data_IF_509824769122
#
_entry.id   IF_509824769122
#
_cell.length_a   1.000
_cell.length_b   1.000
_cell.length_c   1.000
_cell.angle_alpha   90.00
_cell.angle_beta   90.00
_cell.angle_gamma   90.00
#
_symmetry.space_group_name_H-M   'P 1'
#
loop_
_entity.id
_entity.type
_entity.pdbx_description
1 polymer ?
#
# COMPACT_ATOMS: atom_id res chain seq x y z
N UNK A 1 7.72 24.44 13.62
CA UNK A 1 6.53 24.94 12.62
C UNK A 1 5.54 25.80 13.90
N UNK A 2 4.73 26.71 13.16
CA UNK A 2 3.66 27.05 13.63
C UNK A 2 2.34 26.17 13.47
N UNK A 3 1.45 25.92 14.54
CA UNK A 3 0.48 24.35 14.74
C UNK A 3 -0.53 24.62 13.66
N UNK A 4 -0.87 25.82 12.96
CA UNK A 4 -1.95 25.67 11.31
C UNK A 4 -1.15 25.41 10.52
N UNK A 5 0.15 25.13 10.45
CA UNK A 5 0.88 25.61 9.33
C UNK A 5 1.21 23.86 9.41
N UNK A 6 1.55 23.07 10.74
CA UNK A 6 2.08 21.68 10.66
C UNK A 6 1.00 20.67 10.56
N UNK A 7 -0.82 21.07 11.10
CA UNK A 7 -1.67 20.36 10.38
C UNK A 7 -2.15 20.25 9.21
N UNK A 8 -2.13 21.53 8.17
CA UNK A 8 -1.78 21.33 7.33
C UNK A 8 -1.24 20.93 6.12
N UNK A 9 0.24 20.93 6.83
CA UNK A 9 1.13 19.97 6.06
C UNK A 9 0.97 18.62 6.45
N UNK A 10 0.78 17.96 7.47
CA UNK A 10 0.35 16.44 7.85
C UNK A 10 -1.07 16.38 7.23
N UNK A 11 -2.14 17.20 6.79
CA UNK A 11 -3.11 16.59 6.59
C UNK A 11 -2.76 16.26 4.58
N UNK A 12 -2.18 17.06 3.98
CA UNK A 12 -1.69 16.97 2.83
C UNK A 12 -0.82 15.56 2.83
N UNK A 13 -0.02 15.04 3.87
CA UNK A 13 0.78 14.30 3.90
C UNK A 13 -0.10 12.63 4.04
N UNK A 14 -1.63 12.71 4.57
CA UNK A 14 -2.04 11.75 4.82
C UNK A 14 -2.57 11.96 3.88
N UNK A 15 -3.28 12.86 2.85
CA UNK A 15 -4.05 12.53 1.36
C UNK A 15 -2.96 11.92 0.50
N UNK A 16 -1.37 11.73 0.51
CA UNK A 16 -0.80 11.37 -0.83
C UNK A 16 -0.34 9.70 0.11
N UNK A 17 -0.62 9.69 1.20
CA UNK A 17 -0.59 8.49 2.14
C UNK A 17 -2.29 7.32 2.02
N UNK A 18 -3.34 7.97 1.21
CA UNK A 18 -4.38 7.40 1.00
C UNK A 18 -4.31 7.10 -0.21
N UNK A 19 -3.81 8.19 -1.60
CA UNK A 19 -3.38 8.00 -3.22
C UNK A 19 -2.60 6.68 -3.19
N UNK A 20 -1.35 6.84 -2.03
CA UNK A 20 -0.18 5.89 -2.70
C UNK A 20 -1.18 4.20 -2.48
N UNK A 21 -1.69 4.23 -1.47
CA UNK A 21 -2.65 2.92 -1.25
C UNK A 21 -3.45 2.54 -2.66
N UNK A 22 -4.44 3.72 -2.74
CA UNK A 22 -5.08 3.33 -4.14
C UNK A 22 -4.15 3.47 -5.26
N UNK A 23 -3.52 4.13 -5.53
CA UNK A 23 -2.48 4.27 -6.83
C UNK A 23 -1.65 2.50 -7.20
N UNK A 24 -1.05 1.92 -5.61
CA UNK A 24 -1.01 0.98 -5.71
C UNK A 24 -1.88 -0.65 -6.00
N UNK A 25 -3.06 -0.25 -5.42
CA UNK A 25 -4.33 -1.53 -5.50
C UNK A 25 -4.53 -0.90 -7.01
N UNK A 26 -4.75 -0.20 -7.76
CA UNK A 26 -4.94 0.16 -9.30
C UNK A 26 -4.08 -0.76 -10.04
N UNK A 27 -2.36 -0.44 -9.65
CA UNK A 27 -1.90 -1.14 -10.43
C UNK A 27 -1.73 -2.38 -10.10
N UNK A 28 -2.21 -3.25 -9.15
CA UNK A 28 -2.36 -4.30 -9.28
C UNK A 28 -3.57 -4.68 -9.67
N UNK A 29 -4.34 -4.07 -9.90
CA UNK A 29 -5.79 -4.16 -10.57
C UNK A 29 -5.50 -4.42 -12.26
N UNK A 30 -4.83 -3.47 -12.97
CA UNK A 30 -4.28 -3.14 -13.95
C UNK A 30 -3.79 -4.40 -14.41
N UNK A 31 -2.77 -5.60 -13.68
CA UNK A 31 -2.02 -7.01 -13.92
C UNK A 31 -3.35 -7.81 -14.03
N UNK A 32 -4.58 -7.49 -13.77
CA UNK A 32 -5.65 -8.55 -14.19
C UNK A 32 -6.87 -8.14 -15.36
N UNK A 33 -6.99 -6.57 -15.55
CA UNK A 33 -7.77 -6.35 -16.64
C UNK A 33 -7.01 -5.90 -18.08
N UNK A 34 -5.68 -5.38 -17.88
CA UNK A 34 -4.99 -5.17 -19.20
C UNK A 34 -3.77 -6.24 -19.29
N UNK A 35 -2.99 -7.10 -18.22
CA UNK A 35 -1.91 -7.51 -18.22
C UNK A 35 -2.71 -9.49 -18.43
N UNK A 36 -1.77 -9.97 -17.86
CA UNK A 36 -1.47 -11.51 -18.33
C UNK A 36 -2.13 -12.29 -17.19
N UNK A 37 -2.19 -11.96 -15.83
CA UNK A 37 -3.28 -12.22 -14.75
C UNK A 37 -4.69 -12.38 -14.76
N UNK A 38 -5.27 -13.33 -14.70
CA UNK A 38 -6.88 -13.40 -14.89
C UNK A 38 -7.29 -14.37 -13.08
N UNK A 39 -8.50 -13.50 -13.27
CA UNK A 39 -9.39 -14.12 -12.35
C UNK A 39 -10.85 -14.35 -12.65
N UNK A 40 -11.37 -15.61 -12.37
CA UNK A 40 -13.00 -15.62 -13.00
C UNK A 40 -13.83 -15.05 -11.50
N UNK A 41 -15.09 -14.78 -12.20
CA UNK A 41 -16.31 -14.18 -11.51
C UNK A 41 -16.82 -13.00 -11.80
N UNK A 42 -17.44 -12.30 -11.67
CA UNK A 42 -18.27 -11.06 -11.38
C UNK A 42 -17.55 -9.95 -11.00
N UNK A 43 -17.86 -9.09 -11.53
CA UNK A 43 -16.59 -7.42 -11.15
C UNK A 43 -16.16 -7.21 -9.66
N UNK A 44 -17.47 -7.81 -8.60
CA UNK A 44 -17.34 -7.10 -7.36
C UNK A 44 -16.55 -8.53 -7.13
N UNK A 45 -16.12 -9.69 -7.29
CA UNK A 45 -15.43 -11.08 -7.11
C UNK A 45 -14.11 -10.81 -7.28
N UNK A 46 -14.05 -10.06 -8.80
CA UNK A 46 -12.78 -9.95 -9.22
C UNK A 46 -11.99 -8.71 -8.48
N UNK A 47 -12.65 -7.63 -8.44
CA UNK A 47 -12.24 -6.30 -7.17
C UNK A 47 -10.98 -6.52 -5.72
N UNK A 48 -12.25 -7.95 -5.41
CA UNK A 48 -11.80 -8.66 -3.98
C UNK A 48 -10.50 -8.97 -4.34
N UNK A 49 -10.23 -10.22 -5.33
CA UNK A 49 -9.06 -10.27 -5.65
C UNK A 49 -8.14 -9.60 -6.03
N UNK A 50 -8.21 -8.88 -6.95
CA UNK A 50 -7.34 -7.64 -7.38
C UNK A 50 -6.46 -7.09 -5.43
N UNK A 51 -7.73 -6.94 -4.35
CA UNK A 51 -7.60 -6.42 -3.50
C UNK A 51 -6.46 -8.02 -2.63
N UNK A 52 -6.65 -9.19 -2.44
CA UNK A 52 -5.98 -10.17 -2.02
C UNK A 52 -4.28 -10.03 -2.54
N UNK A 53 -4.11 -9.91 -4.09
CA UNK A 53 -3.38 -9.51 -4.48
C UNK A 53 -2.00 -8.49 -4.27
N UNK A 54 -3.05 -7.64 -3.95
CA UNK A 54 -2.20 -6.30 -3.27
C UNK A 54 -1.98 -7.02 -1.90
N UNK A 55 -2.85 -7.39 -1.17
CA UNK A 55 -2.36 -7.70 0.82
C UNK A 55 -1.36 -8.51 0.39
N UNK A 56 -1.14 -9.45 -0.67
CA UNK A 56 -0.13 -10.30 -1.01
C UNK A 56 1.49 -9.95 -1.27
N UNK A 57 1.00 -8.76 -2.00
CA UNK A 57 2.21 -7.83 -2.51
C UNK A 57 2.94 -7.28 -1.30
N UNK A 58 2.44 -7.08 0.06
CA UNK A 58 3.18 -6.75 1.24
C UNK A 58 3.30 -7.91 2.41
N UNK A 59 2.89 -8.82 1.58
CA UNK A 59 3.40 -10.15 2.75
C UNK A 59 2.41 -10.01 3.20
N UNK A 60 1.04 -9.28 3.26
CA UNK A 60 0.01 -9.45 4.16
C UNK A 60 -0.88 -10.75 3.80
N UNK A 61 -0.98 -12.30 4.37
CA UNK A 61 -1.65 -13.34 4.21
C UNK A 61 -3.08 -13.09 4.56
N UNK A 62 -3.56 -14.10 3.41
CA UNK A 62 -5.29 -14.31 3.12
C UNK A 62 -5.51 -15.26 4.38
N UNK A 63 -6.17 -14.54 5.41
CA UNK A 63 -6.96 -15.24 6.34
C UNK A 63 -8.18 -16.32 5.95
N UNK A 64 -8.02 -17.55 6.19
CA UNK A 64 -9.28 -18.49 5.87
C UNK A 64 -9.45 -19.33 7.11
N UNK A 65 -10.28 -18.86 7.92
CA UNK A 65 -10.31 -20.16 9.32
C UNK A 65 -9.08 -19.70 10.15
N UNK A 66 -8.42 -21.09 10.19
CA UNK A 66 -7.28 -21.03 10.74
C UNK A 66 -6.34 -21.17 10.28
N UNK A 67 -6.26 -21.22 8.31
CA UNK A 67 -5.33 -21.22 7.79
C UNK A 67 -4.82 -19.94 7.36
N UNK A 68 -3.69 -19.39 6.61
CA UNK A 68 -3.46 -18.04 6.05
C UNK A 68 -2.47 -19.03 4.42
N UNK A 69 -2.89 -18.17 3.69
CA UNK A 69 -2.58 -18.08 2.31
C UNK A 69 -1.95 -16.96 1.61
N UNK A 70 -0.86 -17.24 0.80
CA UNK A 70 -0.51 -16.15 0.11
C UNK A 70 0.02 -16.51 -1.48
N UNK A 71 -1.19 -16.17 -2.04
CA UNK A 71 -1.69 -16.72 -3.55
C UNK A 71 -0.07 -16.28 -4.91
N UNK A 72 0.50 -15.10 -4.53
CA UNK A 72 1.49 -14.70 -5.60
C UNK A 72 3.01 -15.82 -4.90
N UNK A 73 3.15 -16.00 -3.48
CA UNK A 73 4.37 -16.78 -3.31
C UNK A 73 4.27 -18.43 -3.74
N UNK A 74 2.66 -18.72 -3.20
CA UNK A 74 2.59 -20.49 -3.53
C UNK A 74 1.86 -20.64 -5.13
N UNK A 75 2.04 -19.81 -6.01
CA UNK A 75 1.63 -19.78 -7.53
C UNK A 75 3.10 -20.79 -7.90
N UNK A 76 2.58 -22.03 -8.33
CA UNK A 76 3.23 -22.96 -8.92
C UNK A 76 4.22 -22.49 -10.26
N UNK A 77 3.12 -21.74 -11.38
CA UNK A 77 3.47 -21.02 -12.72
C UNK A 77 2.63 -20.33 -12.72
N UNK A 78 3.49 -18.88 -12.35
CA UNK A 78 2.63 -17.29 -12.36
C UNK A 78 2.44 -16.84 -13.48
N UNK A 79 1.72 -16.84 -14.65
CA UNK A 79 1.39 -15.55 -15.12
C UNK A 79 2.16 -14.06 -15.76
N UNK A 80 2.44 -13.87 -13.99
CA UNK A 80 3.06 -12.75 -13.81
C UNK A 80 3.69 -13.34 -12.71
N UNK A 81 5.68 -12.34 -13.02
CA UNK A 81 6.08 -13.09 -11.79
C UNK A 81 6.06 -12.36 -10.31
N UNK A 82 6.20 -13.27 -9.56
CA UNK A 82 6.05 -12.68 -8.00
C UNK A 82 6.92 -11.18 -7.55
N UNK A 83 7.81 -10.99 -8.21
CA UNK A 83 8.81 -9.49 -7.80
C UNK A 83 7.81 -8.55 -8.76
N UNK A 84 7.26 -8.58 -9.48
CA UNK A 84 6.34 -7.50 -10.36
C UNK A 84 5.01 -7.25 -9.11
N UNK A 85 4.79 -8.07 -8.48
CA UNK A 85 3.73 -7.76 -7.49
C UNK A 85 4.62 -7.14 -6.37
N UNK A 86 5.41 -7.49 -5.73
CA UNK A 86 5.98 -6.96 -4.57
C UNK A 86 7.08 -5.95 -5.20
N UNK A 87 6.97 -5.23 -6.08
CA UNK A 87 7.34 -4.05 -6.55
C UNK A 87 6.14 -2.91 -6.63
N UNK A 88 5.27 -3.18 -6.97
CA UNK A 88 3.70 -2.31 -6.98
C UNK A 88 4.16 -1.47 -5.66
N UNK A 89 3.96 -1.58 -4.53
CA UNK A 89 3.70 -1.10 -3.52
C UNK A 89 4.90 -0.32 -2.48
N UNK A 90 6.13 -1.18 -3.00
CA UNK A 90 7.33 -0.11 -3.17
C UNK A 90 6.97 0.90 -4.04
N UNK A 91 7.27 0.89 -5.29
CA UNK A 91 6.80 1.79 -6.32
C UNK A 91 5.97 2.82 -6.19
N UNK A 92 4.91 2.67 -5.89
CA UNK A 92 3.78 3.50 -5.38
C UNK A 92 4.04 4.19 -4.10
N UNK A 93 4.82 4.12 -3.33
CA UNK A 93 5.31 4.88 -1.96
C UNK A 93 6.30 5.34 -2.46
N UNK A 94 7.68 4.94 -3.49
CA UNK A 94 8.11 5.77 -3.57
C UNK A 94 7.99 6.89 -4.35
N UNK A 95 7.34 6.81 -5.58
CA UNK A 95 7.02 7.83 -6.70
C UNK A 95 5.94 8.58 -5.94
N UNK A 96 4.87 8.50 -4.97
CA UNK A 96 3.87 9.64 -4.11
C UNK A 96 4.51 10.32 -3.00
N UNK A 97 5.34 9.42 -2.40
CA UNK A 97 6.42 10.08 -1.45
C UNK A 97 7.34 11.29 -1.93
N UNK A 98 8.15 10.68 -3.22
CA UNK A 98 8.79 11.73 -3.52
C UNK A 98 8.50 13.20 -4.61
N UNK A 99 7.26 12.40 -5.15
CA UNK A 99 6.04 13.64 -5.58
C UNK A 99 5.36 14.63 -4.69
N UNK A 100 5.21 14.12 -3.26
CA UNK A 100 4.82 14.78 -1.74
C UNK A 100 6.03 16.09 -1.89
N UNK A 101 7.33 15.24 -1.12
CA UNK A 101 8.76 16.15 -0.97
C UNK A 101 8.54 17.16 -1.85
N UNK A 102 8.64 16.71 -3.36
CA UNK A 102 9.18 17.91 -4.56
C UNK A 102 8.20 18.85 -4.10
N UNK A 103 7.15 18.61 -4.51
CA UNK A 103 5.86 19.77 -4.31
C UNK A 103 5.68 20.42 -3.23
N UNK A 104 5.96 20.14 -1.95
CA UNK A 104 6.41 20.71 -0.98
C UNK A 104 7.63 21.78 -0.64
N UNK A 105 8.43 21.85 -1.14
CA UNK A 105 9.50 22.33 -1.44
C UNK A 105 10.24 21.90 0.21
N UNK A 106 10.11 21.17 0.73
CA UNK A 106 10.36 20.27 2.08
C UNK A 106 11.85 21.13 2.46
N UNK A 107 12.11 21.95 3.57
CA UNK A 107 13.04 22.25 4.12
C UNK A 107 14.62 20.95 4.88
N UNK A 108 15.56 21.50 5.06
CA UNK A 108 16.63 20.20 5.18
C UNK A 108 16.86 19.84 6.61
N UNK A 109 15.31 19.74 7.07
CA UNK A 109 16.00 19.35 8.56
C UNK A 109 15.33 17.50 8.81
N UNK A 110 15.71 17.02 9.64
CA UNK A 110 15.28 15.74 10.45
C UNK A 110 13.86 15.98 10.66
N UNK A 111 13.27 16.86 11.14
CA UNK A 111 11.97 17.12 11.59
C UNK A 111 10.73 17.10 10.23
N UNK A 112 11.69 17.80 9.55
CA UNK A 112 10.14 17.68 7.81
C UNK A 112 10.29 16.30 7.80
N UNK A 113 11.57 15.57 7.80
CA UNK A 113 11.83 14.18 7.03
C UNK A 113 10.62 12.91 8.36
N UNK A 114 10.70 13.09 9.38
CA UNK A 114 9.60 12.27 9.85
C UNK A 114 8.19 12.77 10.24
N UNK A 115 7.98 13.96 10.03
CA UNK A 115 6.76 14.05 10.11
C UNK A 115 5.88 14.01 8.64
N UNK A 116 7.04 14.16 7.34
CA UNK A 116 6.24 13.66 6.12
C UNK A 116 6.09 12.44 5.79
N UNK A 117 7.04 11.19 6.41
CA UNK A 117 7.04 10.08 6.80
C UNK A 117 5.96 9.34 7.24
N UNK A 118 5.82 9.75 8.97
CA UNK A 118 4.65 9.56 9.61
C UNK A 118 3.20 10.62 8.96
N UNK A 119 3.11 11.32 8.35
CA UNK A 119 1.98 11.79 7.94
C UNK A 119 1.13 10.57 6.52
N UNK A 120 2.65 10.65 5.88
CA UNK A 120 2.19 9.33 4.68
C UNK A 120 1.70 8.25 5.37
N UNK A 121 2.59 8.02 6.30
CA UNK A 121 2.01 6.84 7.15
C UNK A 121 0.47 6.28 7.36
N UNK A 122 0.03 7.51 8.26
CA UNK A 122 -1.03 7.68 9.10
C UNK A 122 -2.10 7.32 7.61
N UNK A 123 -2.29 7.86 6.66
CA UNK A 123 -2.79 7.92 5.59
C UNK A 123 -3.09 6.22 4.86
N UNK A 124 -1.73 5.90 4.44
CA UNK A 124 -1.59 4.25 3.99
C UNK A 124 -2.13 3.32 4.82
N UNK A 125 -1.78 3.45 6.72
CA UNK A 125 -2.34 2.61 7.39
C UNK A 125 -3.73 2.30 7.26
N UNK A 126 -4.44 3.74 7.28
CA UNK A 126 -6.22 3.83 7.32
C UNK A 126 -6.38 3.13 6.29
N UNK A 127 -6.24 3.07 5.26
CA UNK A 127 -6.55 2.80 3.51
C UNK A 127 -6.30 1.29 4.19
N UNK A 128 -4.78 0.65 4.39
CA UNK A 128 -4.62 -0.88 5.17
C UNK A 128 -5.30 -1.05 5.84
N UNK A 129 -6.06 -1.09 6.59
CA UNK A 129 -7.50 -1.42 7.73
C UNK A 129 -8.47 -1.11 6.95
N UNK A 130 -9.21 0.06 6.20
CA UNK A 130 -10.06 0.32 5.87
C UNK A 130 -10.32 -1.30 4.30
N UNK A 131 -9.07 -1.24 3.93
CA UNK A 131 -9.18 -2.52 2.51
C UNK A 131 -9.44 -4.25 2.96
N UNK A 132 -8.43 -4.37 4.18
CA UNK A 132 -8.85 -5.43 4.73
C UNK A 132 -10.09 -6.02 5.53
N UNK A 133 -11.28 -5.11 6.04
CA UNK A 133 -12.62 -5.12 5.85
C UNK A 133 -13.17 -4.98 5.07
N UNK A 134 -12.91 -4.30 3.75
CA UNK A 134 -13.85 -4.16 2.45
C UNK A 134 -13.10 -5.51 1.94
N UNK A 135 -11.95 -6.38 1.07
CA UNK A 135 -11.70 -7.62 0.80
C UNK A 135 -12.59 -8.35 1.40
N UNK A 136 -13.40 -8.86 1.35
CA UNK A 136 -14.04 -10.31 2.29
C UNK A 136 -14.91 -11.14 1.10
N UNK A 137 -14.57 -12.34 1.03
CA UNK A 137 -15.13 -13.53 0.30
C UNK A 137 -15.88 -14.75 0.91
N UNK A 138 -16.63 -14.73 1.01
CA UNK A 138 -17.26 -15.79 1.41
C UNK A 138 -16.68 -17.21 0.65
N UNK A 139 -15.87 -18.39 1.24
CA UNK A 139 -15.71 -19.24 0.81
C UNK A 139 -15.69 -20.71 1.85
N UNK A 140 -16.26 -21.70 0.96
CA UNK A 140 -17.14 -22.86 1.86
C UNK A 140 -17.21 -22.95 2.98
N UNK A 141 -18.24 -21.76 3.61
CA UNK A 141 -18.57 -21.49 4.83
C UNK A 141 -17.64 -20.92 5.10
N UNK A 142 -16.46 -20.55 5.23
CA UNK A 142 -15.94 -19.52 5.76
C UNK A 142 -15.54 -18.02 5.08
N UNK A 143 -15.22 -17.25 5.79
CA UNK A 143 -14.23 -15.91 4.94
C UNK A 143 -13.18 -15.96 4.97
N UNK A 144 -13.08 -15.69 3.49
CA UNK A 144 -11.74 -15.38 3.28
C UNK A 144 -11.73 -13.68 3.45
N UNK A 145 -10.22 -13.04 4.09
CA UNK A 145 -10.01 -11.79 4.33
C UNK A 145 -8.54 -11.25 4.16
N UNK A 146 -8.06 -10.27 4.21
CA UNK A 146 -6.78 -10.34 4.88
C UNK A 146 -6.36 -10.80 6.23
N UNK A 147 -5.20 -10.66 6.48
CA UNK A 147 -4.92 -10.89 8.16
C UNK A 147 -5.21 -9.56 8.60
N UNK A 148 -6.14 -8.66 9.31
CA UNK A 148 -6.00 -7.80 9.73
C UNK A 148 -5.09 -6.97 10.85
N UNK A 149 -4.34 -8.05 11.39
CA UNK A 149 -3.46 -7.73 12.48
C UNK A 149 -2.19 -7.37 11.49
N UNK A 150 -1.68 -8.33 10.71
CA UNK A 150 -0.57 -8.03 9.71
C UNK A 150 -0.81 -6.92 8.93
N UNK A 151 -2.66 -6.59 8.37
CA UNK A 151 -2.71 -5.64 8.32
C UNK A 151 -2.16 -4.06 8.50
N UNK A 152 -2.73 -4.36 9.66
CA UNK A 152 -2.59 -3.18 10.42
C UNK A 152 -1.21 -2.69 10.76
N UNK A 153 -0.19 -3.44 10.92
CA UNK A 153 0.91 -4.03 11.65
C UNK A 153 2.56 -3.32 10.20
N UNK A 154 1.95 -4.34 9.10
CA UNK A 154 3.04 -4.81 7.82
C UNK A 154 2.30 -2.88 7.14
N UNK A 155 0.58 -2.93 6.80
CA UNK A 155 0.44 -1.27 6.08
C UNK A 155 0.83 -0.29 7.40
N UNK A 156 1.36 -0.07 8.64
CA UNK A 156 2.26 1.05 8.97
C UNK A 156 3.38 0.99 8.89
N UNK A 157 4.06 -0.53 8.52
CA UNK A 157 5.53 -0.37 8.41
C UNK A 157 6.25 -0.13 7.03
N UNK A 158 5.46 -0.28 6.17
CA UNK A 158 5.99 -0.24 4.75
C UNK A 158 6.16 1.35 4.56
N UNK A 159 5.05 2.13 4.53
CA UNK A 159 4.90 3.58 4.43
C UNK A 159 5.97 3.93 5.24
N UNK A 160 5.57 3.80 6.39
CA UNK A 160 7.07 4.51 7.32
C UNK A 160 8.55 4.25 6.59
N UNK A 161 8.97 2.98 6.46
CA UNK A 161 9.85 2.83 6.03
C UNK A 161 10.23 4.12 4.62
N UNK A 162 9.60 3.44 3.87
CA UNK A 162 9.67 3.79 2.34
C UNK A 162 9.51 5.58 2.06
N UNK A 163 8.38 6.18 2.62
CA UNK A 163 8.04 7.17 2.95
C UNK A 163 9.36 8.66 3.72
N UNK A 164 9.76 8.03 4.44
CA UNK A 164 10.78 8.16 5.51
C UNK A 164 12.25 8.61 4.30
N UNK A 165 12.43 7.26 3.83
CA UNK A 165 13.70 6.63 2.99
C UNK A 165 13.90 8.14 1.85
N UNK A 166 12.30 7.77 1.07
CA UNK A 166 11.98 8.60 0.03
C UNK A 166 12.55 10.12 -0.15
N UNK A 167 11.68 10.58 1.25
CA UNK A 167 11.65 12.52 2.11
C UNK A 167 13.33 12.60 2.27
N UNK A 168 13.67 11.73 2.47
CA UNK A 168 15.22 11.91 2.82
C UNK A 168 15.79 12.00 2.02
N UNK A 169 15.75 10.85 0.94
CA UNK A 169 16.73 11.11 -0.31
C UNK A 169 16.06 12.63 -1.15
N UNK A 170 15.19 12.72 -1.47
CA UNK A 170 14.66 13.91 -2.50
C UNK A 170 14.85 15.17 -1.50
N UNK A 171 14.77 15.33 -0.42
CA UNK A 171 15.75 16.76 0.42
C UNK A 171 16.88 16.76 0.20
N UNK A 172 18.01 15.88 0.63
CA UNK A 172 19.23 15.34 1.09
C UNK A 172 20.11 15.77 -0.09
N UNK A 173 19.74 14.67 -1.29
CA UNK A 173 20.24 13.89 -2.06
C UNK A 173 20.63 15.03 -3.47
N UNK A 174 19.20 15.75 -3.52
CA UNK A 174 18.70 16.27 -4.83
C UNK A 174 20.11 17.42 -5.00
N UNK A 175 20.69 18.02 -3.93
CA UNK A 175 21.76 18.93 -4.62
C UNK A 175 22.58 19.16 -6.01
#
# INVERSE_FOLDING_TARGET
>A
MRSKRLASFCTRGFTFGLLSYLVGYLLVAALFVVGPANVKGPLDVKLKWFGFAFYNAHFIPIAIGSQSYNYISQASDPAVPPIVYYAIPVVSLLVTSAVFSARNRLGETVETVVYSGASITVGYAAMAIVGAFTFTLPILGMTAQPDLQKAAAIGAAYPIVLATVTTFAVVFLRR
#
